data_IF_517885919917
#
_entry.id   IF_517885919917
#
_cell.length_a   1.000
_cell.length_b   1.000
_cell.length_c   1.000
_cell.angle_alpha   90.00
_cell.angle_beta   90.00
_cell.angle_gamma   90.00
#
_symmetry.space_group_name_H-M   'P 1'
#
loop_
_entity.id
_entity.type
_entity.pdbx_description
1 polymer ?
#
# COMPACT_ATOMS: atom_id res chain seq x y z
N UNK A 1 14.93 30.28 -3.58
CA UNK A 1 15.65 31.30 -4.32
C UNK A 1 17.01 30.14 -5.60
N UNK A 2 17.73 29.38 -4.95
CA UNK A 2 18.67 28.46 -5.74
C UNK A 2 17.97 27.98 -7.41
N UNK A 3 16.84 27.18 -7.21
CA UNK A 3 15.78 26.86 -7.88
C UNK A 3 15.42 27.63 -8.96
N UNK A 4 14.62 28.70 -8.86
CA UNK A 4 13.96 29.68 -9.47
C UNK A 4 15.46 30.41 -10.61
N UNK A 5 16.78 30.67 -9.97
CA UNK A 5 17.17 31.73 -10.82
C UNK A 5 18.11 30.38 -11.74
N UNK A 6 18.06 29.27 -11.46
CA UNK A 6 18.71 28.28 -12.78
C UNK A 6 17.44 27.78 -13.36
N UNK A 7 16.19 27.72 -12.79
CA UNK A 7 14.96 28.01 -14.23
C UNK A 7 15.08 29.55 -15.09
N UNK A 8 15.37 30.66 -14.99
CA UNK A 8 15.73 31.63 -15.29
C UNK A 8 16.42 31.23 -16.28
N UNK A 9 17.86 30.82 -15.83
CA UNK A 9 19.60 30.92 -16.48
C UNK A 9 18.95 29.81 -17.83
N UNK A 10 18.23 28.63 -17.60
CA UNK A 10 17.59 27.95 -18.62
C UNK A 10 17.18 28.29 -19.72
N UNK A 11 15.82 29.08 -19.45
CA UNK A 11 15.16 29.93 -20.20
C UNK A 11 16.09 31.14 -21.11
N UNK A 12 17.06 31.47 -20.39
CA UNK A 12 18.02 32.57 -21.55
C UNK A 12 18.83 32.11 -21.90
N UNK A 13 19.56 30.43 -21.77
CA UNK A 13 20.47 29.93 -22.20
C UNK A 13 19.45 29.04 -23.71
N UNK A 14 18.04 28.94 -23.45
CA UNK A 14 17.18 28.44 -24.46
C UNK A 14 17.32 29.43 -25.56
N UNK A 15 17.11 31.10 -25.43
CA UNK A 15 16.93 32.05 -26.20
C UNK A 15 18.31 32.38 -26.49
N UNK A 16 19.33 31.97 -26.41
CA UNK A 16 20.58 32.62 -26.72
C UNK A 16 20.60 30.87 -27.98
N UNK A 17 20.40 29.97 -28.07
CA UNK A 17 20.57 28.62 -29.12
C UNK A 17 19.76 29.03 -30.06
N UNK A 18 18.34 29.69 -30.28
CA UNK A 18 17.74 29.82 -31.43
C UNK A 18 18.26 29.97 -32.19
N UNK A 19 19.52 31.18 -32.69
CA UNK A 19 19.91 31.38 -33.68
C UNK A 19 20.75 30.09 -34.34
N UNK A 20 21.80 29.73 -33.29
CA UNK A 20 22.21 28.58 -33.73
C UNK A 20 21.38 27.15 -34.55
N UNK A 21 20.67 27.30 -33.53
CA UNK A 21 19.25 26.05 -34.17
C UNK A 21 18.87 26.60 -35.21
N UNK A 22 18.65 28.04 -35.50
CA UNK A 22 18.53 28.18 -37.10
C UNK A 22 18.99 27.58 -38.64
N UNK A 23 19.90 28.31 -37.62
CA UNK A 23 21.71 28.00 -39.19
C UNK A 23 21.60 26.34 -38.89
N UNK A 24 21.18 25.64 -38.22
CA UNK A 24 21.39 24.13 -38.20
C UNK A 24 20.19 23.69 -38.81
N UNK A 25 19.01 24.03 -38.88
CA UNK A 25 17.48 23.91 -39.25
C UNK A 25 18.05 24.02 -40.75
N UNK A 26 18.30 25.27 -41.34
CA UNK A 26 18.54 25.27 -42.70
C UNK A 26 19.42 24.42 -43.30
N UNK A 27 20.65 24.35 -42.52
CA UNK A 27 21.50 23.25 -42.94
C UNK A 27 21.01 22.03 -43.22
N UNK A 28 20.18 21.04 -42.66
CA UNK A 28 19.31 20.37 -42.86
C UNK A 28 18.29 20.20 -43.91
N UNK A 29 17.46 21.44 -44.20
CA UNK A 29 16.68 21.36 -44.51
C UNK A 29 16.23 21.86 -45.89
N UNK A 30 17.55 22.80 -46.28
CA UNK A 30 17.85 23.06 -48.08
C UNK A 30 19.22 21.95 -48.79
N UNK A 31 18.82 21.01 -49.25
CA UNK A 31 19.74 20.52 -50.02
C UNK A 31 20.83 21.23 -50.93
N UNK A 32 20.72 22.37 -51.12
CA UNK A 32 21.14 23.60 -51.97
C UNK A 32 22.59 23.99 -50.96
N UNK A 33 22.43 24.21 -49.71
CA UNK A 33 23.38 24.48 -48.84
C UNK A 33 24.24 23.09 -48.22
N UNK A 34 25.23 23.53 -49.23
CA UNK A 34 26.27 21.78 -48.96
C UNK A 34 27.64 22.22 -47.97
N UNK A 35 27.21 23.72 -46.98
CA UNK A 35 28.72 24.15 -45.65
C UNK A 35 27.95 24.83 -44.93
N UNK A 36 28.24 24.58 -43.49
CA UNK A 36 27.61 25.11 -42.79
C UNK A 36 27.73 27.17 -42.96
N UNK A 37 28.80 27.39 -43.79
CA UNK A 37 29.23 28.79 -44.23
C UNK A 37 28.28 29.72 -44.98
N UNK A 38 27.55 28.48 -45.75
CA UNK A 38 26.13 28.89 -46.39
C UNK A 38 24.97 29.14 -45.79
N UNK A 39 25.07 27.60 -44.83
CA UNK A 39 23.82 28.38 -43.89
C UNK A 39 23.37 29.48 -43.30
N UNK A 40 24.69 29.84 -42.76
CA UNK A 40 24.98 31.18 -41.74
C UNK A 40 24.58 32.71 -42.56
N UNK A 41 25.53 32.65 -44.02
CA UNK A 41 24.93 33.55 -44.86
C UNK A 41 23.36 33.46 -45.31
N UNK A 42 23.41 32.71 -45.42
CA UNK A 42 21.54 32.20 -45.61
C UNK A 42 20.93 32.68 -44.87
N UNK A 43 20.89 31.99 -43.74
CA UNK A 43 20.14 32.67 -42.48
C UNK A 43 20.28 34.43 -42.06
N UNK A 44 21.14 34.80 -42.77
CA UNK A 44 21.71 36.22 -41.89
C UNK A 44 21.24 36.98 -43.45
N UNK A 45 20.88 36.08 -44.74
CA UNK A 45 19.74 37.22 -45.89
C UNK A 45 18.80 37.04 -45.62
N UNK A 46 17.84 36.26 -44.40
CA UNK A 46 16.49 36.22 -44.43
C UNK A 46 16.38 37.18 -43.85
N UNK A 47 17.24 37.10 -42.50
CA UNK A 47 16.99 38.62 -41.63
C UNK A 47 17.32 40.03 -41.82
N UNK A 48 17.86 40.20 -43.24
CA UNK A 48 18.23 41.26 -43.74
C UNK A 48 17.29 41.70 -44.45
N UNK A 49 16.55 40.64 -45.31
CA UNK A 49 15.12 40.84 -45.91
C UNK A 49 13.91 41.24 -45.28
N UNK A 50 14.12 40.63 -43.89
CA UNK A 50 13.06 40.90 -43.02
C UNK A 50 13.29 42.78 -42.77
N UNK A 51 14.20 42.67 -42.27
CA UNK A 51 14.67 43.97 -41.73
C UNK A 51 14.58 45.17 -43.14
N UNK A 52 14.65 44.80 -43.91
CA UNK A 52 14.33 46.08 -45.32
C UNK A 52 12.74 45.83 -45.93
N UNK A 53 12.34 45.50 -45.08
CA UNK A 53 10.90 45.50 -45.03
C UNK A 53 9.96 44.56 -46.04
N UNK A 54 10.90 43.37 -46.37
CA UNK A 54 10.12 42.06 -46.94
C UNK A 54 9.46 41.55 -46.25
N UNK A 55 7.96 41.30 -46.79
CA UNK A 55 7.02 40.84 -45.71
C UNK A 55 6.86 39.53 -45.14
N UNK A 56 6.59 39.01 -44.04
CA UNK A 56 7.07 37.82 -43.70
C UNK A 56 6.19 36.75 -44.29
N UNK A 57 4.83 36.99 -45.08
CA UNK A 57 4.21 35.84 -45.92
C UNK A 57 4.94 35.96 -47.41
N UNK A 58 5.51 36.29 -47.65
CA UNK A 58 6.80 36.04 -48.90
C UNK A 58 7.78 34.94 -49.24
N UNK A 59 7.97 34.24 -47.74
CA UNK A 59 8.87 33.63 -47.64
C UNK A 59 8.92 32.21 -48.00
N UNK A 60 9.77 31.28 -48.15
CA UNK A 60 9.51 30.36 -49.12
C UNK A 60 8.99 29.34 -47.15
N UNK A 61 7.96 28.29 -48.02
CA UNK A 61 7.90 27.40 -46.91
C UNK A 61 9.00 26.54 -46.07
N UNK A 62 9.66 26.01 -46.66
CA UNK A 62 10.93 25.64 -45.80
C UNK A 62 11.05 26.62 -44.92
N UNK A 63 11.34 27.72 -44.86
CA UNK A 63 11.76 28.97 -43.85
C UNK A 63 10.99 29.03 -42.94
N UNK A 64 9.79 29.03 -42.99
CA UNK A 64 8.96 28.66 -41.71
C UNK A 64 8.99 27.27 -41.36
N UNK A 65 9.23 26.36 -41.41
CA UNK A 65 9.63 24.78 -41.09
C UNK A 65 10.78 25.22 -40.16
N UNK A 66 11.85 25.62 -40.75
CA UNK A 66 13.12 25.95 -40.09
C UNK A 66 12.85 27.10 -38.46
N UNK A 67 12.20 27.94 -39.04
CA UNK A 67 11.41 28.95 -37.90
C UNK A 67 11.31 28.03 -36.52
N UNK A 68 10.04 27.13 -37.37
CA UNK A 68 9.35 26.45 -35.78
C UNK A 68 10.25 25.68 -35.02
N UNK A 69 11.28 25.08 -35.99
CA UNK A 69 12.39 23.90 -35.56
C UNK A 69 13.37 24.83 -34.88
N UNK A 70 13.79 25.65 -34.42
CA UNK A 70 14.60 26.93 -34.03
C UNK A 70 14.42 27.37 -32.83
N UNK A 71 12.86 27.18 -32.24
CA UNK A 71 12.31 27.48 -31.16
C UNK A 71 11.89 26.37 -30.52
N UNK A 72 12.14 24.80 -30.93
CA UNK A 72 12.60 23.74 -30.24
C UNK A 72 13.30 23.79 -29.08
N UNK A 73 14.63 24.57 -28.93
CA UNK A 73 14.79 24.22 -27.16
C UNK A 73 14.59 24.93 -26.33
N UNK A 74 13.24 26.33 -27.15
CA UNK A 74 12.73 27.42 -26.00
C UNK A 74 11.48 26.35 -25.25
N UNK A 75 10.47 25.46 -26.17
CA UNK A 75 9.39 25.01 -26.11
C UNK A 75 10.03 23.93 -25.14
N UNK A 76 10.93 22.82 -25.38
CA UNK A 76 11.14 21.96 -24.88
C UNK A 76 11.90 22.75 -23.16
N UNK A 77 12.55 23.72 -22.98
CA UNK A 77 12.94 24.16 -21.42
C UNK A 77 11.84 24.63 -20.64
N UNK A 78 10.94 25.11 -21.39
CA UNK A 78 9.28 25.35 -21.04
C UNK A 78 8.24 24.32 -20.27
N UNK A 79 8.86 22.89 -21.57
CA UNK A 79 8.00 22.28 -20.91
C UNK A 79 8.58 21.94 -19.70
N UNK A 80 9.96 21.48 -19.63
CA UNK A 80 10.61 20.61 -18.36
C UNK A 80 10.93 21.54 -17.44
N UNK A 81 10.25 22.81 -17.38
CA UNK A 81 10.29 23.74 -16.50
C UNK A 81 8.64 23.54 -15.49
N UNK A 82 7.74 23.51 -16.10
CA UNK A 82 6.55 22.81 -15.59
C UNK A 82 6.35 22.05 -14.64
N UNK A 83 6.17 21.67 -13.09
CA UNK A 83 6.40 21.09 -12.22
C UNK A 83 5.52 19.69 -12.37
N UNK A 84 6.03 18.74 -12.89
CA UNK A 84 5.09 17.39 -12.83
C UNK A 84 4.60 17.10 -11.77
N UNK A 85 4.84 17.43 -10.19
CA UNK A 85 4.10 17.42 -9.34
C UNK A 85 4.28 18.13 -8.15
N UNK A 86 2.99 19.35 -7.97
CA UNK A 86 2.13 20.28 -7.17
C UNK A 86 2.39 19.42 -5.93
N UNK A 87 3.68 20.00 -5.14
CA UNK A 87 4.20 19.95 -3.52
C UNK A 87 2.98 20.22 -2.76
N UNK A 88 2.47 19.83 -2.19
CA UNK A 88 1.16 20.19 -1.38
C UNK A 88 2.24 20.03 0.33
N UNK A 89 1.78 21.54 0.90
CA UNK A 89 2.33 21.53 2.25
C UNK A 89 1.38 20.58 3.58
N UNK A 90 0.63 19.58 2.85
CA UNK A 90 -0.20 18.63 3.75
C UNK A 90 -0.03 17.24 3.36
N UNK A 91 1.02 17.09 2.50
CA UNK A 91 1.06 15.71 1.96
C UNK A 91 0.51 15.43 0.54
N UNK A 92 0.16 14.01 0.08
CA UNK A 92 -0.07 13.60 -1.30
C UNK A 92 -0.95 13.12 -0.89
N UNK A 93 -2.19 13.19 0.50
CA UNK A 93 -3.81 12.67 0.84
C UNK A 93 -4.43 13.28 0.14
N UNK A 94 -5.38 12.22 -0.98
CA UNK A 94 -6.44 13.31 -1.40
C UNK A 94 -7.54 12.10 -1.21
N UNK A 95 -8.60 12.76 -1.77
CA UNK A 95 -9.76 11.34 -2.18
C UNK A 95 -9.71 11.06 -3.74
N UNK A 96 -9.79 9.47 -3.49
CA UNK A 96 -9.65 8.41 -4.37
C UNK A 96 -10.62 9.14 -6.03
N UNK A 97 -9.78 9.03 -6.74
CA UNK A 97 -11.14 9.57 -8.35
C UNK A 97 -11.61 8.29 -8.95
N UNK A 98 -11.66 7.94 -9.86
CA UNK A 98 -12.17 6.64 -10.47
C UNK A 98 -10.85 6.14 -11.17
N UNK A 99 -10.18 6.58 -11.85
CA UNK A 99 -8.72 6.16 -11.92
C UNK A 99 -7.59 5.45 -11.05
N UNK A 100 -8.14 5.99 -9.95
CA UNK A 100 -7.29 5.45 -8.88
C UNK A 100 -8.25 3.92 -8.95
N UNK A 101 -9.25 3.82 -8.50
CA UNK A 101 -10.15 2.14 -8.29
C UNK A 101 -10.54 1.90 -9.43
N UNK A 102 -10.14 2.12 -10.78
CA UNK A 102 -10.07 1.69 -11.80
C UNK A 102 -9.07 0.70 -12.51
N UNK A 103 -9.56 -0.49 -13.45
CA UNK A 103 -8.22 -0.82 -13.47
C UNK A 103 -7.16 -0.13 -14.81
N UNK A 104 -6.03 0.16 -14.80
CA UNK A 104 -5.11 -0.08 -15.73
C UNK A 104 -4.54 -1.54 -16.48
N UNK A 105 -4.51 -1.28 -17.87
CA UNK A 105 -3.74 -2.82 -18.33
C UNK A 105 -2.28 -1.71 -18.34
N UNK A 106 -1.19 -2.15 -17.93
CA UNK A 106 0.05 -2.02 -17.62
C UNK A 106 1.01 -2.91 -18.61
N UNK A 107 1.74 -2.52 -19.68
CA UNK A 107 2.87 -3.40 -19.95
C UNK A 107 4.00 -4.00 -19.41
N UNK A 108 3.89 -5.24 -18.53
CA UNK A 108 4.56 -5.67 -17.46
C UNK A 108 5.73 -6.14 -18.29
N UNK A 109 7.14 -6.45 -18.02
CA UNK A 109 8.18 -7.32 -18.37
C UNK A 109 7.67 -8.93 -17.82
N UNK A 110 6.43 -9.03 -17.14
CA UNK A 110 5.88 -10.65 -17.04
C UNK A 110 4.58 -11.01 -17.66
N UNK A 111 4.54 -9.81 -19.04
CA UNK A 111 3.69 -10.16 -19.84
C UNK A 111 2.52 -8.75 -20.18
N UNK A 112 1.87 -9.14 -21.54
CA UNK A 112 1.46 -8.26 -22.10
C UNK A 112 0.32 -7.34 -21.27
N UNK A 113 -0.52 -7.85 -20.40
CA UNK A 113 -1.39 -7.34 -19.66
C UNK A 113 -1.76 -7.46 -18.37
N UNK A 114 -0.42 -6.67 -17.35
CA UNK A 114 -0.69 -6.51 -15.81
C UNK A 114 -2.19 -5.47 -15.64
N UNK A 115 -2.93 -6.33 -14.70
CA UNK A 115 -3.97 -5.26 -14.41
C UNK A 115 -3.79 -4.48 -13.22
N UNK A 116 -3.59 -3.34 -13.16
CA UNK A 116 -2.94 -2.48 -11.64
C UNK A 116 -3.99 -0.98 -11.42
N UNK A 117 -4.62 -1.67 -10.22
CA UNK A 117 -5.47 -0.72 -9.68
C UNK A 117 -3.61 0.31 -8.90
N UNK A 118 -4.30 1.91 -8.92
CA UNK A 118 -3.42 2.06 -8.17
C UNK A 118 -3.58 2.51 -6.52
N UNK A 119 -4.60 2.11 -5.98
CA UNK A 119 -5.03 1.84 -4.57
C UNK A 119 -4.85 0.31 -4.63
N UNK A 120 -4.56 -0.54 -5.23
CA UNK A 120 -4.10 -2.09 -5.05
C UNK A 120 -5.26 -3.04 -4.27
N UNK A 121 -6.98 -2.17 -5.04
CA UNK A 121 -8.03 -2.89 -4.70
C UNK A 121 -8.15 -4.03 -5.96
N UNK A 122 -9.46 -4.47 -5.77
CA UNK A 122 -10.12 -5.76 -7.09
C UNK A 122 -11.57 -6.07 -6.60
N UNK A 123 -12.04 -6.56 -7.91
CA UNK A 123 -13.53 -6.39 -7.94
C UNK A 123 -14.10 -7.79 -8.07
N UNK A 124 -13.07 -8.97 -8.10
CA UNK A 124 -13.92 -10.18 -7.78
C UNK A 124 -13.64 -11.00 -6.70
N UNK A 125 -12.65 -10.92 -6.34
CA UNK A 125 -12.11 -11.33 -4.78
C UNK A 125 -11.63 -10.62 -3.78
N UNK A 126 -11.76 -10.70 -2.42
CA UNK A 126 -10.92 -10.16 -1.26
C UNK A 126 -12.15 -9.76 -0.22
N UNK A 127 -11.40 -9.00 0.62
CA UNK A 127 -12.85 -8.27 1.60
C UNK A 127 -13.17 -7.09 1.13
N UNK A 128 -14.20 -7.17 1.30
CA UNK A 128 -15.03 -5.91 0.74
C UNK A 128 -15.03 -4.70 1.36
N UNK A 129 -14.51 -3.66 0.84
CA UNK A 129 -14.34 -2.69 1.39
C UNK A 129 -15.55 -1.53 0.97
N UNK A 130 -16.47 -1.79 -0.28
CA UNK A 130 -17.71 -1.08 -0.56
C UNK A 130 -18.16 -1.22 -1.55
N UNK A 131 -18.63 -0.63 -2.63
CA UNK A 131 -19.15 -0.30 -4.06
C UNK A 131 -18.55 0.52 -4.37
N UNK A 132 -18.05 0.66 -5.92
CA UNK A 132 -17.75 1.62 -7.30
C UNK A 132 -18.29 1.33 -8.26
N UNK A 133 -18.79 2.39 -8.94
CA UNK A 133 -19.45 2.34 -9.95
C UNK A 133 -20.93 2.78 -10.51
N UNK A 134 -21.17 3.34 -11.74
CA UNK A 134 -22.19 3.80 -12.43
C UNK A 134 -22.52 3.42 -13.76
N UNK A 135 -23.71 2.71 -14.51
CA UNK A 135 -25.05 2.57 -13.67
C UNK A 135 -25.01 1.15 -12.48
N UNK A 136 -24.35 0.37 -13.29
CA UNK A 136 -23.86 -0.55 -12.16
C UNK A 136 -22.79 -0.90 -11.44
N UNK A 137 -22.83 -0.63 -10.02
CA UNK A 137 -22.18 -0.94 -9.04
C UNK A 137 -21.33 -2.56 -8.79
N UNK A 138 -20.07 -1.94 -9.02
CA UNK A 138 -19.19 -3.39 -8.81
C UNK A 138 -18.88 -3.24 -6.96
N UNK A 139 -18.78 -4.37 -6.65
CA UNK A 139 -17.81 -4.87 -5.08
C UNK A 139 -16.14 -4.25 -5.10
N UNK A 140 -16.28 -3.25 -3.96
CA UNK A 140 -14.09 -3.42 -4.14
C UNK A 140 -13.51 -3.63 -2.80
N UNK A 141 -12.74 -4.52 -3.66
CA UNK A 141 -12.34 -5.96 -3.08
C UNK A 141 -10.82 -5.72 -2.30
N UNK A 142 -10.51 -6.13 -1.23
CA UNK A 142 -8.98 -5.82 -0.75
C UNK A 142 -8.53 -7.23 -0.95
N UNK A 143 -7.70 -7.41 -0.80
CA UNK A 143 -6.69 -8.78 -1.48
C UNK A 143 -5.89 -8.90 -0.88
N UNK A 144 -5.11 -8.22 -0.09
CA UNK A 144 -3.38 -8.39 0.29
C UNK A 144 -3.55 -8.42 1.68
N UNK A 145 -2.34 -9.37 2.48
CA UNK A 145 -2.55 -9.66 3.79
C UNK A 145 -1.92 -8.14 4.62
N UNK A 146 -2.70 -6.87 4.34
CA UNK A 146 -2.49 -6.24 5.34
C UNK A 146 -3.91 -6.13 6.61
N UNK A 147 -4.30 -5.40 7.28
CA UNK A 147 -5.41 -5.09 8.15
C UNK A 147 -6.35 -4.28 7.53
N UNK A 148 -7.23 -4.16 7.95
CA UNK A 148 -8.57 -3.22 7.92
C UNK A 148 -8.91 -2.50 8.52
N UNK A 149 -8.95 -1.09 9.19
CA UNK A 149 -9.78 -0.56 10.39
C UNK A 149 -10.98 0.11 9.98
N UNK A 150 -11.54 -0.43 10.30
CA UNK A 150 -13.27 0.33 10.10
C UNK A 150 -13.59 1.11 11.23
N UNK A 151 -13.95 2.43 11.17
CA UNK A 151 -14.08 3.57 11.66
C UNK A 151 -16.20 3.80 11.55
N UNK A 152 -16.89 3.53 12.23
CA UNK A 152 -17.94 3.86 12.29
C UNK A 152 -19.06 4.14 13.59
N UNK A 153 -19.94 5.33 13.87
CA UNK A 153 -20.74 5.56 14.84
C UNK A 153 -21.53 4.47 15.22
N UNK A 154 -22.33 4.09 16.41
CA UNK A 154 -22.97 3.33 16.96
C UNK A 154 -24.43 3.54 15.83
N UNK A 155 -25.30 2.50 15.87
CA UNK A 155 -26.45 2.55 14.30
C UNK A 155 -26.02 3.09 13.16
N UNK A 156 -24.49 3.24 12.71
CA UNK A 156 -24.09 3.38 11.36
C UNK A 156 -24.29 2.44 10.52
N UNK A 157 -24.59 0.72 10.96
CA UNK A 157 -24.86 -0.41 10.23
C UNK A 157 -23.80 -0.77 9.82
N UNK A 158 -22.59 -0.78 10.76
CA UNK A 158 -20.70 -1.80 10.56
C UNK A 158 -20.97 -3.60 9.81
N UNK A 159 -22.43 -3.54 11.28
CA UNK A 159 -22.93 -5.26 10.98
C UNK A 159 -23.52 -5.72 9.78
N UNK A 160 -24.33 -4.75 9.29
CA UNK A 160 -25.36 -4.95 7.95
C UNK A 160 -24.61 -4.44 6.90
N UNK A 161 -23.40 -3.51 6.64
CA UNK A 161 -22.80 -2.88 5.23
C UNK A 161 -21.32 -3.39 5.52
N UNK A 162 -21.08 -4.13 6.33
CA UNK A 162 -19.63 -4.43 6.11
C UNK A 162 -19.28 -6.31 6.56
N UNK A 163 -19.73 -6.83 7.76
CA UNK A 163 -19.55 -7.89 8.68
C UNK A 163 -20.66 -8.80 7.58
N UNK A 164 -21.61 -8.49 7.24
CA UNK A 164 -22.29 -9.65 7.01
C UNK A 164 -21.90 -9.83 5.62
N UNK A 165 -22.13 -8.96 4.54
CA UNK A 165 -21.16 -9.29 3.36
C UNK A 165 -20.03 -9.60 3.16
N UNK A 166 -19.01 -9.17 3.84
CA UNK A 166 -17.63 -10.16 3.88
C UNK A 166 -18.04 -11.48 4.62
N UNK A 167 -18.78 -12.03 5.40
CA UNK A 167 -18.91 -13.34 5.67
C UNK A 167 -19.42 -14.39 5.09
N UNK A 168 -20.38 -13.36 3.91
CA UNK A 168 -21.19 -14.46 2.84
C UNK A 168 -20.30 -14.23 1.79
N UNK A 169 -18.94 -13.43 0.84
CA UNK A 169 -18.78 -13.73 0.16
C UNK A 169 -17.21 -13.98 0.81
N UNK A 170 -16.64 -13.88 1.60
CA UNK A 170 -15.31 -14.44 1.51
C UNK A 170 -15.30 -15.86 2.37
N UNK A 171 -14.44 -16.71 1.05
CA UNK A 171 -14.34 -18.41 1.06
C UNK A 171 -13.65 -18.99 2.34
N UNK A 172 -12.62 -17.61 2.58
CA UNK A 172 -11.58 -18.23 3.59
C UNK A 172 -12.03 -18.20 5.10
N UNK A 173 -11.57 -19.10 5.75
CA UNK A 173 -11.75 -19.67 7.46
C UNK A 173 -11.49 -18.21 7.93
N UNK A 174 -12.65 -17.66 8.83
CA UNK A 174 -13.00 -16.57 9.50
C UNK A 174 -13.19 -16.82 11.37
N UNK A 175 -12.31 -16.15 11.77
CA UNK A 175 -12.54 -16.01 13.60
C UNK A 175 -12.67 -14.72 13.60
N UNK A 176 -14.62 -14.77 14.41
CA UNK A 176 -15.28 -13.80 14.38
C UNK A 176 -15.66 -13.41 16.25
N UNK A 177 -15.58 -12.38 16.45
CA UNK A 177 -15.79 -11.87 18.01
C UNK A 177 -17.58 -11.74 17.90
N UNK A 178 -18.12 -12.72 18.16
CA UNK A 178 -19.92 -11.90 17.87
C UNK A 178 -20.64 -12.10 19.39
N UNK A 179 -20.40 -11.25 19.82
CA UNK A 179 -20.93 -11.51 21.46
C UNK A 179 -22.70 -11.54 21.70
N UNK A 180 -23.55 -11.35 20.40
CA UNK A 180 -24.41 -11.66 20.23
C UNK A 180 -25.20 -12.51 19.82
N UNK A 181 -24.35 -13.23 18.86
CA UNK A 181 -24.68 -14.59 17.96
C UNK A 181 -25.36 -13.90 16.46
N UNK A 182 -25.55 -12.59 16.51
CA UNK A 182 -26.31 -12.25 15.02
C UNK A 182 -25.74 -12.98 14.17
N UNK A 183 -24.50 -12.53 14.05
CA UNK A 183 -23.71 -12.85 12.88
C UNK A 183 -23.95 -14.44 12.23
N UNK A 184 -23.48 -15.24 13.13
CA UNK A 184 -23.78 -16.53 13.34
C UNK A 184 -24.88 -17.17 12.77
N UNK A 185 -26.06 -16.31 13.19
CA UNK A 185 -27.53 -17.21 12.96
C UNK A 185 -27.74 -16.50 11.60
N UNK A 186 -27.29 -15.73 11.04
CA UNK A 186 -27.73 -15.09 9.94
C UNK A 186 -26.60 -15.78 8.71
N UNK A 187 -25.14 -15.54 8.89
CA UNK A 187 -24.27 -16.36 7.84
C UNK A 187 -23.86 -17.91 8.62
N UNK A 188 -24.07 -18.61 8.91
CA UNK A 188 -23.89 -20.07 9.01
C UNK A 188 -23.83 -20.73 8.11
N UNK A 189 -25.27 -20.99 8.33
CA UNK A 189 -25.94 -21.95 7.09
C UNK A 189 -25.86 -21.92 5.49
N UNK A 190 -25.15 -20.41 5.53
CA UNK A 190 -24.96 -20.11 3.85
C UNK A 190 -23.76 -20.23 4.11
N UNK A 191 -22.69 -20.48 5.02
CA UNK A 191 -21.51 -20.62 5.01
C UNK A 191 -20.72 -21.93 4.42
N UNK A 192 -21.29 -23.04 5.52
CA UNK A 192 -21.73 -24.48 5.58
C UNK A 192 -21.82 -24.72 4.20
N UNK A 193 -23.22 -24.00 3.48
CA UNK A 193 -23.55 -24.67 2.39
C UNK A 193 -23.17 -24.40 1.07
N UNK A 194 -22.74 -23.20 1.04
CA UNK A 194 -22.13 -22.68 -0.50
C UNK A 194 -20.01 -22.47 0.04
N UNK A 195 -19.92 -22.02 0.93
CA UNK A 195 -18.09 -21.69 0.96
C UNK A 195 -18.00 -22.89 1.66
N UNK A 196 -18.71 -24.14 2.09
CA UNK A 196 -17.96 -25.57 2.36
C UNK A 196 -17.07 -24.95 3.36
N UNK A 197 -17.70 -24.60 4.40
CA UNK A 197 -16.84 -23.76 5.54
C UNK A 197 -17.37 -24.63 7.04
N UNK A 198 -16.61 -25.12 7.60
CA UNK A 198 -17.05 -25.54 8.95
C UNK A 198 -17.59 -24.62 10.16
N UNK A 199 -18.57 -24.90 10.72
CA UNK A 199 -19.05 -23.77 12.26
C UNK A 199 -18.04 -24.38 13.09
N UNK A 200 -17.87 -23.85 14.15
CA UNK A 200 -17.25 -24.03 15.41
C UNK A 200 -18.09 -22.85 15.86
N UNK A 201 -18.55 -23.33 17.27
CA UNK A 201 -18.58 -22.01 18.39
C UNK A 201 -17.83 -22.69 19.23
N UNK A 202 -17.66 -21.14 19.90
CA UNK A 202 -16.57 -21.35 21.08
C UNK A 202 -17.75 -20.07 22.32
N UNK A 203 -18.07 -20.94 22.93
CA UNK A 203 -19.56 -20.09 23.68
C UNK A 203 -19.20 -20.99 25.14
N UNK A 204 -18.62 -20.69 26.55
CA UNK A 204 -17.59 -21.28 27.07
C UNK A 204 -18.93 -21.56 28.29
N UNK A 205 -20.50 -20.31 28.06
CA UNK A 205 -21.19 -20.27 28.56
C UNK A 205 -22.85 -20.58 28.23
N UNK A 206 -22.35 -20.97 27.08
CA UNK A 206 -23.96 -21.13 26.44
C UNK A 206 -24.32 -23.06 25.72
N UNK A 207 -25.23 -22.88 25.62
CA UNK A 207 -25.65 -24.48 25.11
C UNK A 207 -25.41 -24.86 24.64
N UNK A 208 -25.16 -23.55 23.15
CA UNK A 208 -24.63 -23.95 21.55
C UNK A 208 -23.24 -23.91 21.22
N UNK A 209 -22.52 -24.34 22.45
CA UNK A 209 -21.00 -24.07 22.04
C UNK A 209 -20.70 -25.91 21.58
N UNK A 210 -19.98 -25.43 20.52
CA UNK A 210 -19.55 -26.90 19.48
C UNK A 210 -17.90 -27.12 19.51
N UNK A 211 -17.19 -26.23 20.45
CA UNK A 211 -15.68 -26.40 20.55
C UNK A 211 -15.03 -26.02 21.67
N UNK A 212 -14.27 -27.06 22.36
CA UNK A 212 -13.67 -26.82 23.60
C UNK A 212 -12.14 -26.56 23.01
N UNK A 213 -11.13 -25.91 23.71
CA UNK A 213 -10.19 -25.01 23.54
C UNK A 213 -9.53 -24.92 25.06
N UNK A 214 -8.21 -25.85 24.60
CA UNK A 214 -7.13 -25.86 26.04
C UNK A 214 -5.97 -25.90 25.29
N UNK A 215 -5.48 -25.14 25.57
CA UNK A 215 -4.01 -24.73 24.54
C UNK A 215 -2.38 -25.53 25.58
N UNK A 216 -3.39 -26.06 26.22
CA UNK A 216 -2.31 -27.29 27.12
C UNK A 216 -2.76 -28.19 26.83
N UNK A 217 -3.93 -28.85 25.58
CA UNK A 217 -4.00 -29.95 25.13
C UNK A 217 -2.60 -30.89 24.61
N UNK A 218 -2.73 -32.31 25.13
CA UNK A 218 -1.73 -33.03 25.19
C UNK A 218 -1.46 -33.31 23.84
N UNK A 219 -2.00 -33.23 22.68
CA UNK A 219 -2.18 -33.15 21.19
C UNK A 219 -1.17 -31.93 20.87
N UNK A 220 -1.13 -30.82 21.72
CA UNK A 220 -0.24 -30.31 20.39
C UNK A 220 1.08 -29.73 21.64
N UNK A 221 0.88 -30.30 23.15
CA UNK A 221 2.01 -30.15 23.82
C UNK A 221 3.46 -31.45 23.50
N UNK A 222 2.71 -32.35 22.89
CA UNK A 222 3.32 -33.68 22.84
C UNK A 222 4.43 -33.57 21.73
N UNK A 223 4.33 -33.29 20.85
CA UNK A 223 5.31 -32.36 19.90
C UNK A 223 6.42 -31.90 20.33
N UNK A 224 6.42 -30.79 20.77
CA UNK A 224 6.97 -30.00 21.21
C UNK A 224 8.64 -30.09 21.77
N UNK A 225 9.17 -29.35 21.77
CA UNK A 225 10.42 -29.48 22.71
C UNK A 225 10.20 -28.24 23.70
N UNK A 226 11.25 -28.91 25.21
CA UNK A 226 10.87 -27.78 26.51
C UNK A 226 11.36 -26.45 25.63
N UNK A 227 11.27 -25.90 25.05
CA UNK A 227 12.06 -24.33 24.91
C UNK A 227 10.63 -23.84 23.89
N UNK A 228 9.96 -24.80 23.14
CA UNK A 228 8.54 -24.15 22.70
C UNK A 228 7.59 -24.60 23.66
N UNK A 229 7.68 -25.26 24.72
CA UNK A 229 6.52 -25.30 25.72
C UNK A 229 6.79 -24.54 26.56
N UNK A 230 8.18 -23.86 27.08
CA UNK A 230 7.82 -22.37 28.09
C UNK A 230 7.88 -21.29 27.18
N UNK A 231 8.05 -21.45 26.04
CA UNK A 231 7.31 -20.27 24.96
C UNK A 231 5.79 -20.16 25.02
N UNK A 232 5.40 -21.56 24.87
CA UNK A 232 3.75 -21.22 25.22
C UNK A 232 3.20 -20.74 26.16
N UNK A 233 3.90 -21.28 27.20
CA UNK A 233 3.01 -20.83 28.55
C UNK A 233 3.44 -19.42 29.16
N UNK A 234 4.62 -19.10 28.58
CA UNK A 234 4.83 -17.56 28.59
C UNK A 234 3.87 -16.86 27.84
N UNK A 235 3.36 -17.27 26.76
CA UNK A 235 2.71 -16.54 26.07
C UNK A 235 1.04 -16.49 26.33
N UNK A 236 0.88 -17.72 27.01
CA UNK A 236 -0.53 -18.40 27.66
C UNK A 236 -0.24 -16.91 29.33
N UNK A 237 0.32 -16.88 29.68
CA UNK A 237 0.76 -16.13 31.14
C UNK A 237 0.31 -14.62 30.72
N UNK A 238 1.06 -14.42 29.47
CA UNK A 238 1.05 -12.67 28.78
C UNK A 238 -0.22 -12.75 28.26
N UNK A 239 -0.86 -13.39 28.11
CA UNK A 239 -2.48 -13.19 27.40
C UNK A 239 -3.61 -13.32 28.69
N UNK A 240 -3.25 -13.94 29.70
CA UNK A 240 -4.10 -14.15 31.00
C UNK A 240 -3.99 -12.97 31.68
N UNK A 241 -2.65 -12.77 32.02
CA UNK A 241 -2.23 -11.75 33.05
C UNK A 241 -2.16 -10.41 32.19
N UNK A 242 -2.74 -9.47 32.27
CA UNK A 242 -2.15 -8.27 31.26
C UNK A 242 -1.40 -7.61 32.13
N UNK A 243 -1.02 -6.73 32.16
CA UNK A 243 -0.23 -5.95 32.81
C UNK A 243 -0.70 -4.10 32.28
N UNK A 244 -0.93 -3.43 33.43
CA UNK A 244 -1.16 -2.01 33.31
C UNK A 244 -0.40 -1.13 32.67
N UNK A 245 0.12 0.12 32.14
CA UNK A 245 1.22 0.51 31.40
C UNK A 245 1.56 1.29 32.45
N UNK A 246 0.88 1.31 33.75
CA UNK A 246 1.73 2.36 35.08
C UNK A 246 2.50 0.96 35.76
N UNK A 247 3.59 0.87 35.38
CA UNK A 247 4.69 -0.73 35.92
C UNK A 247 3.86 -1.98 35.98
N UNK A 248 4.37 -2.65 36.09
CA UNK A 248 4.01 -4.06 36.14
C UNK A 248 3.64 -4.66 38.15
N UNK A 249 2.20 -4.35 37.93
CA UNK A 249 2.17 -4.57 39.34
C UNK A 249 2.75 -6.36 39.74
N UNK A 250 4.08 -6.16 40.86
CA UNK A 250 4.48 -6.95 41.75
C UNK A 250 3.52 -8.01 41.58
N UNK A 251 2.29 -7.97 42.19
CA UNK A 251 1.37 -9.14 42.30
C UNK A 251 1.03 -9.86 40.66
N UNK A 252 0.89 -9.59 39.52
CA UNK A 252 0.65 -9.73 38.53
C UNK A 252 2.10 -10.19 37.96
N UNK A 253 3.10 -10.23 38.10
CA UNK A 253 4.75 -10.48 38.15
C UNK A 253 4.75 -11.86 38.86
N UNK A 254 4.09 -11.87 39.90
CA UNK A 254 4.29 -13.20 40.47
C UNK A 254 3.71 -13.75 40.26
N UNK A 255 2.23 -13.92 39.77
CA UNK A 255 1.35 -14.90 39.53
C UNK A 255 1.72 -15.22 37.77
N UNK A 256 2.53 -14.73 37.26
CA UNK A 256 2.70 -14.77 35.47
C UNK A 256 3.99 -15.91 36.34
N UNK A 257 5.34 -15.94 36.73
CA UNK A 257 6.40 -16.80 37.46
C UNK A 257 5.17 -17.68 37.80
N UNK A 258 4.65 -17.76 39.12
CA UNK A 258 3.69 -19.14 39.67
C UNK A 258 2.84 -20.02 38.04
N UNK A 259 2.51 -18.99 37.36
CA UNK A 259 1.80 -19.87 36.27
C UNK A 259 2.97 -20.44 34.94
N UNK A 260 3.89 -19.53 35.14
CA UNK A 260 4.86 -20.27 34.20
C UNK A 260 5.66 -21.87 35.10
N UNK A 261 5.73 -21.40 36.27
CA UNK A 261 6.40 -22.87 36.78
C UNK A 261 5.71 -23.68 36.97
N UNK A 262 4.32 -23.68 37.41
CA UNK A 262 3.96 -25.12 37.40
C UNK A 262 3.49 -26.11 36.33
N UNK A 263 3.10 -25.42 35.11
CA UNK A 263 3.21 -26.63 33.71
C UNK A 263 4.75 -26.85 33.36
N UNK A 264 5.88 -26.26 33.93
CA UNK A 264 7.21 -26.58 33.24
C UNK A 264 7.29 -27.77 34.38
N UNK A 265 6.86 -27.47 35.58
CA UNK A 265 7.01 -28.74 36.61
C UNK A 265 6.24 -30.48 35.90
N UNK A 266 5.24 -29.79 35.35
CA UNK A 266 4.43 -31.15 34.60
C UNK A 266 4.89 -31.97 33.22
N UNK A 267 5.94 -30.81 32.51
CA UNK A 267 6.12 -31.37 31.25
C UNK A 267 7.89 -31.76 31.37
N UNK A 268 8.21 -31.25 32.43
CA UNK A 268 9.87 -32.18 32.70
C UNK A 268 9.57 -33.39 33.03
N UNK A 269 9.87 -34.96 32.48
CA UNK A 269 9.93 -36.14 32.81
C UNK A 269 10.81 -36.06 33.89
N UNK A 270 11.03 -36.30 35.09
CA UNK A 270 11.88 -36.88 36.35
C UNK A 270 13.34 -36.72 35.83
N UNK A 271 13.92 -35.58 35.50
CA UNK A 271 15.63 -35.48 35.36
C UNK A 271 15.83 -33.91 34.89
N UNK A 272 16.74 -33.78 35.77
CA UNK A 272 17.23 -32.53 36.26
C UNK A 272 16.45 -31.45 37.43
N UNK A 273 16.13 -32.14 38.98
CA UNK A 273 16.61 -31.18 39.82
C UNK A 273 17.10 -29.93 39.74
N UNK A 274 18.00 -29.39 39.23
CA UNK A 274 19.10 -28.59 39.12
C UNK A 274 18.62 -27.02 39.00
N UNK A 275 17.80 -26.75 37.89
CA UNK A 275 17.03 -25.86 37.31
C UNK A 275 15.48 -25.72 37.87
N UNK A 276 14.78 -26.63 38.44
CA UNK A 276 14.06 -26.40 39.02
C UNK A 276 13.97 -25.91 40.14
N UNK A 277 15.13 -26.22 41.09
CA UNK A 277 15.57 -25.61 42.44
C UNK A 277 15.97 -24.10 42.20
N UNK A 278 16.87 -23.70 41.02
CA UNK A 278 17.25 -22.41 40.73
C UNK A 278 16.01 -21.13 40.47
N UNK A 279 14.96 -21.96 39.98
CA UNK A 279 13.72 -21.26 39.91
C UNK A 279 12.90 -21.04 41.17
N UNK A 280 13.04 -21.86 42.19
CA UNK A 280 12.48 -22.33 43.62
C UNK A 280 12.88 -21.24 44.17
N UNK A 281 14.46 -21.08 44.33
CA UNK A 281 14.81 -20.05 45.14
C UNK A 281 14.48 -18.49 44.73
N UNK A 282 14.19 -18.38 43.31
CA UNK A 282 14.00 -16.94 42.68
C UNK A 282 12.15 -16.96 42.98
N UNK A 283 11.54 -17.95 43.17
CA UNK A 283 10.11 -17.61 44.02
C UNK A 283 10.35 -17.25 45.13
N UNK A 284 11.13 -18.28 45.89
CA UNK A 284 11.25 -17.52 47.67
C UNK A 284 11.94 -16.42 47.97
N UNK A 285 12.81 -15.90 47.09
CA UNK A 285 13.56 -14.50 47.28
C UNK A 285 11.83 -13.80 46.90
N UNK A 286 11.09 -14.15 46.28
CA UNK A 286 10.34 -13.44 45.49
C UNK A 286 9.03 -12.81 46.19
N UNK A 287 9.25 -14.26 47.20
CA UNK A 287 7.53 -14.19 48.05
C UNK A 287 7.75 -13.83 49.51
N UNK A 288 9.02 -13.26 49.66
CA UNK A 288 9.65 -12.62 51.03
C UNK A 288 9.32 -11.11 50.91
#
# INVERSE_FOLDING_TARGET
>A
MKMQFVKAFCVLFSILLIPLFFILANYYTFDALKSFRQAYFFSQSVFVGLYKGASILDLKFEVYITMLISLMPLMATIYISFPKTKETSHGYARWANSKDIECFKIFSKEGFCKVVHRLGVQFDNGFILGKFGFPKLRDVCYDKPLGAMIVAPPGAGKTACVALPNLLTLPNSCIITDIKGELRDKTAGYRQKFLNNRILIFNPYGDDNTCYFNPFDKRIVKPMNFDQRLRLVQENANNVFISEEKGEDHWVLKLKICLVFMPCMMFVPKMKQTFLMSLWVQIEIMLI
#
